data_IF_540038493132
#
_entry.id   IF_540038493132
#
_cell.length_a   1.000
_cell.length_b   1.000
_cell.length_c   1.000
_cell.angle_alpha   90.00
_cell.angle_beta   90.00
_cell.angle_gamma   90.00
#
_symmetry.space_group_name_H-M   'P 1'
#
loop_
_entity.id
_entity.type
_entity.pdbx_description
1 polymer ?
#
# COMPACT_ATOMS: atom_id res chain seq x y z
N UNK A 1 -31.57 -28.79 14.10
CA UNK A 1 -30.22 -27.96 14.17
C UNK A 1 -31.00 -26.53 13.06
N UNK A 2 -30.98 -25.33 14.16
CA UNK A 2 -31.36 -24.24 13.50
C UNK A 2 -30.22 -23.22 13.74
N UNK A 3 -29.90 -22.92 12.67
CA UNK A 3 -28.76 -21.94 12.03
C UNK A 3 -29.02 -20.57 12.27
N UNK A 4 -28.76 -19.97 13.07
CA UNK A 4 -28.99 -18.35 12.84
C UNK A 4 -27.99 -17.86 11.92
N UNK A 5 -28.49 -17.32 10.79
CA UNK A 5 -27.46 -16.29 9.72
C UNK A 5 -27.54 -15.21 9.91
N UNK A 6 -26.16 -14.19 10.40
CA UNK A 6 -26.72 -12.98 10.89
C UNK A 6 -26.23 -12.35 9.59
N UNK A 7 -26.78 -11.17 9.77
CA UNK A 7 -26.83 -10.81 7.91
C UNK A 7 -26.82 -9.22 7.85
N UNK A 8 -25.25 -8.61 7.38
CA UNK A 8 -25.02 -7.21 7.81
C UNK A 8 -24.70 -6.82 6.40
N UNK A 9 -24.70 -5.24 6.58
CA UNK A 9 -24.51 -4.46 5.55
C UNK A 9 -23.63 -4.29 4.51
N UNK A 10 -23.04 -5.36 3.56
CA UNK A 10 -21.88 -4.85 2.91
C UNK A 10 -20.73 -3.40 3.08
N UNK A 11 -21.90 -2.27 2.90
CA UNK A 11 -21.64 -1.37 3.04
C UNK A 11 -21.35 -0.58 4.46
N UNK A 12 -22.24 -0.03 4.91
CA UNK A 12 -22.14 0.19 6.45
C UNK A 12 -22.09 -0.75 7.30
N UNK A 13 -22.10 -1.74 7.22
CA UNK A 13 -22.06 -2.77 8.49
C UNK A 13 -23.18 -2.88 9.25
N UNK A 14 -24.22 -2.29 9.32
CA UNK A 14 -25.33 -1.99 9.52
C UNK A 14 -26.32 -3.32 9.65
N UNK A 15 -26.60 -3.93 10.98
CA UNK A 15 -27.87 -4.70 11.08
C UNK A 15 -28.86 -4.31 10.68
N UNK A 16 -29.26 -3.50 10.59
CA UNK A 16 -30.51 -3.11 10.13
C UNK A 16 -31.47 -3.27 8.90
N UNK A 17 -31.68 -5.01 8.60
CA UNK A 17 -31.34 -4.98 7.62
C UNK A 17 -32.91 -5.56 7.05
N UNK A 18 -33.64 -5.29 5.89
CA UNK A 18 -35.05 -5.86 5.41
C UNK A 18 -34.99 -7.15 4.06
N UNK A 19 -35.72 -7.97 4.57
CA UNK A 19 -36.07 -8.82 2.84
C UNK A 19 -36.77 -7.81 1.69
N UNK A 20 -36.21 -8.15 0.59
CA UNK A 20 -36.16 -7.15 -0.71
C UNK A 20 -36.83 -7.81 -1.72
N UNK A 21 -37.87 -9.02 -1.88
CA UNK A 21 -37.85 -9.99 -2.65
C UNK A 21 -36.46 -10.55 -2.82
N UNK A 22 -37.21 -11.49 -3.97
CA UNK A 22 -36.50 -12.55 -4.66
C UNK A 22 -35.40 -12.19 -5.97
N UNK A 23 -34.45 -12.35 -6.26
CA UNK A 23 -33.99 -12.18 -7.91
C UNK A 23 -33.88 -13.38 -8.44
N UNK A 24 -33.85 -13.35 -9.65
CA UNK A 24 -34.16 -13.71 -10.69
C UNK A 24 -33.49 -15.01 -10.91
N UNK A 25 -32.16 -15.45 -10.33
CA UNK A 25 -31.56 -16.66 -10.12
C UNK A 25 -32.27 -16.91 -8.55
N UNK A 26 -33.31 -16.90 -7.73
CA UNK A 26 -33.38 -17.41 -7.29
C UNK A 26 -33.28 -16.75 -5.56
N UNK A 27 -32.33 -15.99 -5.06
CA UNK A 27 -31.70 -15.57 -3.94
C UNK A 27 -32.57 -14.57 -3.32
N UNK A 28 -32.22 -14.52 -1.92
CA UNK A 28 -33.04 -13.73 -1.49
C UNK A 28 -32.49 -12.75 -1.26
N UNK A 29 -32.76 -11.56 -1.75
CA UNK A 29 -32.46 -10.12 -1.81
C UNK A 29 -32.71 -9.47 -0.69
N UNK A 30 -31.98 -8.42 -0.30
CA UNK A 30 -31.90 -7.80 1.12
C UNK A 30 -31.85 -6.27 0.38
N UNK A 31 -32.61 -5.55 1.68
CA UNK A 31 -32.28 -3.90 1.43
C UNK A 31 -31.25 -3.38 3.27
N UNK A 32 -30.54 -2.86 2.99
CA UNK A 32 -30.31 -1.98 4.50
C UNK A 32 -31.16 -1.02 4.52
N UNK A 33 -31.89 -0.79 5.73
CA UNK A 33 -32.53 0.17 6.00
C UNK A 33 -31.81 1.53 5.92
N UNK A 34 -30.97 1.80 7.03
CA UNK A 34 -29.52 2.79 6.49
C UNK A 34 -29.28 3.48 5.57
N UNK A 35 -28.52 2.78 4.52
CA UNK A 35 -27.95 3.25 3.38
C UNK A 35 -28.57 2.68 2.25
N UNK A 36 -29.59 2.58 2.51
CA UNK A 36 -30.65 1.82 1.05
C UNK A 36 -29.98 0.49 -0.03
N UNK A 37 -28.60 0.48 0.33
CA UNK A 37 -27.80 -0.65 -0.44
C UNK A 37 -28.97 -1.58 -0.55
N UNK A 38 -29.09 -2.49 -1.88
CA UNK A 38 -29.84 -3.77 -2.28
C UNK A 38 -28.71 -4.91 -2.27
N UNK A 39 -28.31 -5.98 -1.54
CA UNK A 39 -27.52 -7.43 -1.83
C UNK A 39 -27.85 -8.27 -1.05
N UNK A 40 -27.08 -9.59 -1.97
CA UNK A 40 -27.35 -11.23 -1.31
C UNK A 40 -26.28 -11.21 -0.44
N UNK A 41 -27.06 -12.02 1.16
CA UNK A 41 -26.49 -12.53 1.62
C UNK A 41 -24.98 -13.06 1.48
N UNK A 42 -23.65 -13.45 2.45
CA UNK A 42 -22.89 -13.79 1.97
C UNK A 42 -23.07 -15.46 1.91
N UNK A 43 -23.78 -15.87 2.25
CA UNK A 43 -24.36 -17.33 2.63
C UNK A 43 -24.88 -17.65 1.21
N UNK A 44 -25.52 -16.94 0.67
CA UNK A 44 -25.94 -17.21 -0.95
C UNK A 44 -25.24 -16.61 -2.50
N UNK A 45 -24.01 -16.16 -2.06
CA UNK A 45 -23.36 -16.20 -3.17
C UNK A 45 -22.68 -17.14 -3.96
N UNK A 46 -22.72 -16.83 -5.45
CA UNK A 46 -22.09 -18.07 -6.61
C UNK A 46 -21.23 -17.58 -6.89
N UNK A 47 -20.57 -16.37 -6.79
CA UNK A 47 -19.04 -16.01 -6.81
C UNK A 47 -18.87 -15.24 -5.75
N UNK A 48 -18.08 -15.96 -5.24
CA UNK A 48 -16.70 -15.78 -3.81
C UNK A 48 -16.42 -14.37 -4.05
N UNK A 49 -16.00 -13.68 -5.29
CA UNK A 49 -15.33 -12.10 -5.47
C UNK A 49 -16.51 -11.27 -4.89
N UNK A 50 -17.44 -11.14 -4.80
CA UNK A 50 -18.18 -10.42 -4.33
C UNK A 50 -18.78 -10.55 -2.78
N UNK A 51 -18.29 -11.47 -2.27
CA UNK A 51 -17.97 -11.64 -0.41
C UNK A 51 -17.15 -10.82 0.00
N UNK A 52 -18.23 -9.89 1.06
CA UNK A 52 -18.14 -8.53 1.87
C UNK A 52 -16.47 -8.76 2.20
N UNK A 53 -15.92 -9.94 3.05
CA UNK A 53 -14.83 -9.72 3.50
C UNK A 53 -13.44 -10.34 2.26
N UNK A 54 -14.00 -10.72 1.41
CA UNK A 54 -12.62 -10.72 -0.21
C UNK A 54 -12.17 -9.39 -0.16
N UNK A 55 -12.39 -8.25 -0.30
CA UNK A 55 -11.74 -7.29 -0.51
C UNK A 55 -10.12 -6.83 0.88
N UNK A 56 -10.43 -7.47 1.70
CA UNK A 56 -9.84 -7.31 2.88
C UNK A 56 -8.46 -8.39 2.40
N UNK A 57 -9.02 -9.81 2.82
CA UNK A 57 -8.14 -11.08 1.94
C UNK A 57 -7.50 -10.68 1.23
N UNK A 58 -7.69 -9.91 0.06
CA UNK A 58 -7.07 -9.45 -1.30
C UNK A 58 -5.91 -8.84 -0.68
N UNK A 59 -6.15 -7.42 -0.14
CA UNK A 59 -5.24 -6.76 0.30
C UNK A 59 -4.47 -7.21 1.38
N UNK A 60 -4.47 -7.67 2.41
CA UNK A 60 -3.60 -8.66 3.09
C UNK A 60 -2.38 -9.69 2.36
N UNK A 61 -3.36 -10.21 1.65
CA UNK A 61 -2.14 -11.44 0.69
C UNK A 61 -1.12 -10.62 -0.31
N UNK A 62 -1.66 -9.32 -0.64
CA UNK A 62 -1.04 -8.78 -1.69
C UNK A 62 0.83 -7.92 -0.97
N UNK A 63 0.25 -7.47 0.81
CA UNK A 63 1.39 -6.86 1.05
C UNK A 63 2.05 -8.27 1.91
N UNK A 64 1.41 -8.92 2.22
CA UNK A 64 2.26 -10.99 2.25
C UNK A 64 2.86 -11.08 1.00
N UNK A 65 3.24 -10.60 0.11
CA UNK A 65 3.83 -10.84 -0.87
C UNK A 65 3.31 -11.81 -2.00
N UNK A 66 1.71 -12.20 -1.60
CA UNK A 66 1.18 -13.04 -3.17
C UNK A 66 0.94 -12.30 -4.36
N UNK A 67 1.01 -13.03 -5.24
CA UNK A 67 0.91 -12.24 -6.90
C UNK A 67 -0.74 -12.05 -7.03
N UNK A 68 -0.71 -11.29 -8.02
CA UNK A 68 -2.04 -11.47 -8.65
C UNK A 68 -2.84 -12.76 -8.90
N UNK A 69 -1.58 -13.39 -9.80
CA UNK A 69 -2.73 -14.89 -10.04
C UNK A 69 -2.62 -15.92 -8.81
N UNK A 70 -1.61 -15.77 -8.09
CA UNK A 70 -1.58 -16.71 -6.67
C UNK A 70 -2.70 -16.02 -6.07
N UNK A 71 -3.41 -15.21 -5.40
CA UNK A 71 -4.38 -14.17 -4.91
C UNK A 71 -6.12 -14.92 -5.41
N UNK A 72 -5.94 -14.93 -7.10
CA UNK A 72 -6.91 -15.26 -7.82
C UNK A 72 -7.13 -16.62 -7.32
N UNK A 73 -6.21 -17.23 -7.88
CA UNK A 73 -6.31 -18.90 -7.37
C UNK A 73 -6.37 -19.43 -6.17
N UNK A 74 -5.76 -18.98 -4.85
CA UNK A 74 -6.20 -19.06 -3.70
C UNK A 74 -7.69 -18.36 -3.27
N UNK A 75 -8.01 -17.57 -3.42
CA UNK A 75 -9.44 -17.28 -3.46
C UNK A 75 -10.34 -17.19 -3.84
N UNK A 76 -10.47 -18.27 -5.27
CA UNK A 76 -10.80 -18.62 -6.37
C UNK A 76 -11.60 -17.57 -6.65
N UNK A 77 -11.19 -16.27 -7.23
CA UNK A 77 -11.69 -15.22 -7.60
C UNK A 77 -11.45 -14.50 -9.05
N UNK A 78 -11.69 -13.83 -9.72
CA UNK A 78 -11.30 -13.52 -11.10
C UNK A 78 -9.89 -12.51 -10.70
N UNK A 79 -8.86 -12.53 -11.45
CA UNK A 79 -7.80 -11.49 -12.07
C UNK A 79 -8.39 -10.59 -12.05
N UNK A 80 -9.10 -10.29 -12.50
CA UNK A 80 -10.25 -8.30 -12.49
C UNK A 80 -10.60 -7.68 -11.47
N UNK A 81 -11.13 -8.91 -10.59
CA UNK A 81 -11.55 -8.35 -9.29
C UNK A 81 -10.30 -7.91 -8.17
N UNK A 82 -9.34 -8.81 -7.97
CA UNK A 82 -8.00 -8.61 -7.42
C UNK A 82 -7.41 -7.62 -8.14
N UNK A 83 -7.06 -7.45 -9.43
CA UNK A 83 -6.60 -5.65 -9.89
C UNK A 83 -7.71 -4.85 -9.55
N UNK A 84 -8.74 -4.84 -9.44
CA UNK A 84 -9.64 -4.09 -9.32
C UNK A 84 -9.50 -3.28 -8.01
N UNK A 85 -9.78 -4.66 -6.97
CA UNK A 85 -9.48 -4.42 -5.58
C UNK A 85 -7.73 -3.06 -5.15
N UNK A 86 -7.23 -3.50 -5.91
CA UNK A 86 -5.72 -2.82 -6.07
C UNK A 86 -5.55 -1.45 -6.42
N UNK A 87 -6.49 -1.37 -7.41
CA UNK A 87 -6.33 0.01 -8.16
C UNK A 87 -7.59 0.60 -7.31
N UNK A 88 -9.05 0.44 -7.09
CA UNK A 88 -9.50 1.44 -6.05
C UNK A 88 -9.39 1.20 -4.53
N UNK A 89 -7.92 1.01 -4.17
CA UNK A 89 -7.25 1.36 -3.18
C UNK A 89 -6.68 2.18 -3.10
N UNK A 90 -7.20 3.35 -1.83
CA UNK A 90 -6.64 4.99 -1.54
C UNK A 90 -5.92 4.63 -0.47
N UNK A 91 -4.57 4.16 -0.12
CA UNK A 91 -4.05 4.13 0.72
C UNK A 91 -2.82 5.72 1.00
N UNK A 92 -2.57 5.68 2.20
CA UNK A 92 -1.90 7.38 2.04
C UNK A 92 -1.09 7.04 3.52
N UNK A 93 0.44 7.21 3.09
CA UNK A 93 1.13 7.18 4.86
C UNK A 93 0.93 8.58 5.51
N UNK A 94 0.63 8.86 6.62
CA UNK A 94 0.50 9.82 6.99
C UNK A 94 1.56 9.86 7.89
N UNK A 95 2.69 10.92 8.67
CA UNK A 95 3.77 10.76 9.49
C UNK A 95 3.32 11.05 11.05
N UNK A 96 3.54 9.71 12.18
CA UNK A 96 2.90 9.68 13.60
C UNK A 96 3.83 10.64 14.63
N UNK A 97 4.64 11.41 14.00
CA UNK A 97 5.23 12.19 14.73
C UNK A 97 5.29 13.79 14.03
N UNK A 98 5.11 14.99 14.34
CA UNK A 98 5.66 16.32 14.25
C UNK A 98 6.94 16.63 14.37
N UNK A 99 8.37 15.82 15.23
CA UNK A 99 9.65 16.22 15.14
C UNK A 99 10.27 14.61 15.32
N UNK A 100 11.30 14.77 14.76
CA UNK A 100 12.45 13.28 14.58
C UNK A 100 13.45 13.48 14.82
N UNK A 101 14.50 12.97 15.94
CA UNK A 101 15.39 13.19 16.10
C UNK A 101 16.62 12.67 15.18
N UNK A 102 16.77 11.64 14.28
CA UNK A 102 17.17 11.30 12.89
C UNK A 102 16.40 10.35 12.11
N UNK A 103 16.57 11.12 10.28
CA UNK A 103 15.91 10.36 9.69
C UNK A 103 16.98 10.12 8.45
N UNK A 104 16.92 8.58 8.23
CA UNK A 104 17.50 8.08 7.20
C UNK A 104 16.64 8.23 6.05
N UNK A 105 17.71 8.89 4.80
CA UNK A 105 17.29 9.02 3.39
C UNK A 105 18.14 8.08 2.81
N UNK A 106 17.13 7.28 1.32
CA UNK A 106 17.43 6.59 0.75
C UNK A 106 17.12 6.19 -0.96
N UNK A 107 17.77 6.18 -1.92
CA UNK A 107 16.94 5.61 -2.94
C UNK A 107 16.34 4.03 -3.12
N UNK A 108 15.48 3.99 -3.84
CA UNK A 108 15.05 2.54 -4.01
C UNK A 108 14.60 2.84 -5.57
N UNK A 109 14.98 1.98 -6.50
CA UNK A 109 14.26 2.07 -7.99
C UNK A 109 14.01 0.35 -8.52
N UNK A 110 12.66 0.68 -8.89
CA UNK A 110 11.99 -0.79 -9.72
C UNK A 110 12.18 -0.14 -11.28
N UNK A 111 11.30 -0.84 -12.02
CA UNK A 111 11.03 -0.98 -13.23
C UNK A 111 9.58 -1.53 -13.51
N UNK A 112 8.89 -0.82 -14.91
CA UNK A 112 7.57 -1.11 -15.10
C UNK A 112 7.95 -1.76 -16.69
N UNK A 113 6.75 -3.33 -16.79
CA UNK A 113 7.22 -3.86 -18.49
C UNK A 113 8.74 -4.02 -18.48
N UNK A 114 9.42 -2.76 -18.50
CA UNK A 114 10.84 -3.41 -18.98
C UNK A 114 11.75 -2.56 -18.10
N UNK A 115 13.08 -2.96 -18.19
CA UNK A 115 14.22 -2.37 -17.48
C UNK A 115 14.60 -0.91 -17.84
N UNK A 116 14.30 -0.64 -19.18
CA UNK A 116 14.71 0.61 -19.60
C UNK A 116 13.75 1.42 -18.79
N UNK A 117 12.73 1.73 -18.51
CA UNK A 117 11.54 2.02 -17.87
C UNK A 117 11.48 2.04 -16.36
N UNK A 118 13.09 2.65 -15.89
CA UNK A 118 13.19 2.99 -14.34
C UNK A 118 11.67 3.73 -13.90
N UNK A 119 12.18 3.25 -12.43
CA UNK A 119 11.09 4.56 -11.37
C UNK A 119 12.26 4.24 -10.50
N UNK A 120 12.13 5.21 -10.06
CA UNK A 120 13.22 5.88 -8.67
C UNK A 120 12.38 6.71 -7.72
N UNK A 121 12.10 5.97 -6.62
CA UNK A 121 11.39 6.51 -5.10
C UNK A 121 13.04 6.80 -4.55
N UNK A 122 13.01 8.02 -3.86
CA UNK A 122 13.31 8.63 -2.58
C UNK A 122 12.17 8.60 -1.43
N UNK A 123 12.41 8.00 -0.26
CA UNK A 123 12.19 8.51 0.94
C UNK A 123 12.77 8.06 2.25
N UNK A 124 12.05 8.62 2.97
CA UNK A 124 12.29 9.23 4.24
C UNK A 124 11.91 8.19 5.38
N UNK A 125 12.77 7.42 5.68
CA UNK A 125 12.58 6.13 7.07
C UNK A 125 12.95 6.85 8.44
N UNK A 126 12.37 6.54 9.36
CA UNK A 126 12.57 6.97 10.93
C UNK A 126 12.94 5.39 11.58
N UNK A 127 14.12 5.52 12.06
CA UNK A 127 14.82 4.16 12.44
C UNK A 127 14.47 3.00 13.34
N UNK A 128 13.73 4.22 14.46
CA UNK A 128 13.45 3.91 15.90
C UNK A 128 12.01 3.47 16.09
N UNK A 129 11.07 3.99 15.54
CA UNK A 129 9.94 3.78 15.34
C UNK A 129 9.96 2.17 13.77
N UNK A 130 10.46 2.41 12.88
CA UNK A 130 10.46 1.65 11.65
C UNK A 130 9.30 2.48 10.83
N UNK A 131 9.00 3.52 10.56
CA UNK A 131 7.90 4.19 9.88
C UNK A 131 8.70 4.72 8.45
N UNK A 132 8.23 4.69 7.33
CA UNK A 132 8.23 5.47 6.30
C UNK A 132 7.34 6.86 6.34
N UNK A 133 8.19 7.88 6.61
CA UNK A 133 8.04 8.92 6.80
C UNK A 133 7.31 10.13 5.49
N UNK A 134 7.89 10.04 4.56
CA UNK A 134 7.78 10.75 3.43
C UNK A 134 8.36 9.79 2.47
N UNK A 135 7.23 9.46 1.24
CA UNK A 135 7.81 9.12 -0.33
C UNK A 135 7.83 10.59 -1.10
N UNK A 136 8.55 10.10 -2.12
CA UNK A 136 8.49 10.59 -3.55
C UNK A 136 9.05 9.99 -5.08
N UNK A 137 8.07 9.55 -5.95
CA UNK A 137 8.88 9.01 -7.12
C UNK A 137 9.05 10.12 -8.10
N UNK A 138 9.96 9.73 -8.88
CA UNK A 138 10.59 10.66 -9.93
C UNK A 138 12.08 10.21 -10.04
N UNK A 139 12.96 11.11 -10.99
CA UNK A 139 14.28 10.57 -11.22
C UNK A 139 15.31 10.78 -10.28
N UNK A 140 16.22 10.02 -10.67
CA UNK A 140 17.78 9.98 -9.80
C UNK A 140 18.24 11.33 -9.91
N UNK A 141 17.74 12.20 -9.50
CA UNK A 141 18.59 14.00 -9.63
C UNK A 141 17.98 14.68 -7.92
N UNK A 142 18.53 15.76 -8.51
CA UNK A 142 18.41 16.82 -7.11
C UNK A 142 17.58 17.27 -7.01
N UNK A 143 16.67 18.02 -8.41
CA UNK A 143 14.66 17.85 -8.09
C UNK A 143 14.10 16.64 -7.51
N UNK A 144 14.48 15.45 -7.39
CA UNK A 144 13.54 14.66 -6.83
C UNK A 144 13.99 14.37 -5.16
N UNK A 145 14.98 14.56 -4.73
CA UNK A 145 15.34 15.31 -3.08
C UNK A 145 14.64 16.38 -2.67
N UNK A 146 14.80 17.53 -3.46
CA UNK A 146 14.28 18.47 -2.97
C UNK A 146 12.61 18.37 -3.05
N UNK A 147 12.14 17.80 -3.70
CA UNK A 147 10.64 17.46 -3.78
C UNK A 147 10.33 16.79 -2.69
N UNK A 148 11.30 15.74 -2.33
CA UNK A 148 11.05 15.27 -0.97
C UNK A 148 11.06 15.81 0.23
N UNK A 149 11.99 16.83 0.43
CA UNK A 149 12.74 17.53 1.35
C UNK A 149 11.14 18.85 1.82
N UNK A 150 10.48 19.08 0.55
CA UNK A 150 9.77 20.26 0.27
C UNK A 150 7.94 19.68 0.77
N UNK A 151 8.24 18.07 0.50
CA UNK A 151 6.82 17.19 1.00
C UNK A 151 7.08 17.02 2.64
N UNK A 152 8.19 16.90 2.83
CA UNK A 152 8.37 17.07 4.54
C UNK A 152 8.37 18.07 5.39
N UNK A 153 8.49 19.80 4.66
CA UNK A 153 8.31 20.79 5.34
C UNK A 153 6.38 20.75 5.29
N UNK A 154 5.76 20.36 3.83
CA UNK A 154 4.39 20.66 3.74
C UNK A 154 3.88 19.79 5.01
N UNK A 155 4.22 18.64 5.52
CA UNK A 155 3.51 17.74 6.07
C UNK A 155 4.33 17.80 7.91
N UNK A 156 4.57 19.32 7.89
CA UNK A 156 4.93 20.48 9.17
C UNK A 156 6.35 18.96 9.55
N UNK A 157 7.06 18.76 9.12
CA UNK A 157 7.92 17.72 10.16
C UNK A 157 9.10 18.15 10.12
N UNK A 158 9.24 18.16 11.45
CA UNK A 158 10.70 19.03 11.84
C UNK A 158 12.00 17.87 11.81
N UNK A 159 13.65 17.63 11.61
CA UNK A 159 14.46 16.82 11.96
C UNK A 159 15.29 17.52 12.62
N UNK A 160 16.45 16.68 13.55
CA UNK A 160 17.21 17.27 13.76
C UNK A 160 18.58 16.89 13.09
N UNK A 161 18.60 15.91 12.54
CA UNK A 161 19.45 15.20 11.67
C UNK A 161 19.08 14.33 10.57
N UNK A 162 19.95 14.52 9.36
CA UNK A 162 19.60 13.46 8.19
C UNK A 162 20.43 12.71 7.90
N UNK A 163 20.57 11.23 8.03
CA UNK A 163 21.42 9.88 7.93
C UNK A 163 21.23 10.16 6.01
N UNK A 164 21.95 10.02 5.53
CA UNK A 164 22.14 9.61 3.86
C UNK A 164 23.54 8.70 3.33
N UNK A 165 23.55 8.45 2.34
CA UNK A 165 24.48 8.08 1.46
C UNK A 165 25.82 9.26 0.96
N UNK A 166 26.64 8.76 0.39
CA UNK A 166 27.47 10.14 0.17
C UNK A 166 27.28 10.46 -1.52
N UNK A 167 25.28 10.48 -1.93
CA UNK A 167 25.04 10.40 -3.03
C UNK A 167 24.98 12.05 -3.12
N UNK A 168 26.15 13.27 -3.74
CA UNK A 168 25.78 14.40 -4.06
C UNK A 168 24.72 15.33 -3.64
N UNK A 169 23.97 14.77 -4.32
CA UNK A 169 22.06 15.49 -4.68
C UNK A 169 21.72 15.39 -3.08
N UNK A 170 21.99 14.20 -2.46
CA UNK A 170 21.60 14.53 -0.40
C UNK A 170 21.83 15.67 -0.08
N UNK A 171 23.39 15.50 -0.20
CA UNK A 171 24.75 16.17 0.36
C UNK A 171 24.48 18.15 -0.11
N UNK A 172 23.64 18.06 -1.32
CA UNK A 172 23.35 19.16 -1.83
C UNK A 172 21.84 19.61 -1.06
N UNK A 173 20.98 18.77 -1.18
CA UNK A 173 19.80 19.05 -1.02
C UNK A 173 19.42 19.58 0.68
N UNK A 174 20.66 18.90 1.69
CA UNK A 174 20.27 18.91 2.97
C UNK A 174 21.02 19.64 3.41
N UNK A 175 22.37 20.47 2.41
CA UNK A 175 23.30 21.40 3.55
C UNK A 175 23.17 22.06 4.69
N UNK A 176 22.07 22.61 4.70
CA UNK A 176 21.35 23.46 5.72
C UNK A 176 20.89 22.88 7.05
N UNK A 177 21.11 21.66 6.81
CA UNK A 177 20.42 20.63 7.96
C UNK A 177 22.09 19.62 8.26
N UNK A 178 22.05 19.73 10.07
CA UNK A 178 22.50 18.55 10.17
C UNK A 178 22.72 16.96 9.51
N UNK A 179 23.87 16.64 8.72
CA UNK A 179 23.92 15.59 8.26
C UNK A 179 24.60 14.45 9.08
N UNK A 180 24.25 13.04 8.60
CA UNK A 180 25.29 12.23 9.18
C UNK A 180 25.58 10.98 7.33
N UNK A 181 26.79 11.57 7.02
CA UNK A 181 27.00 11.12 5.89
C UNK A 181 27.63 9.81 6.07
N UNK A 182 27.39 8.42 5.39
CA UNK A 182 27.65 6.89 5.34
C UNK A 182 26.84 6.03 6.11
N UNK A 183 27.39 4.78 5.09
CA UNK A 183 26.57 3.16 5.69
C UNK A 183 26.48 3.35 6.85
N UNK A 184 27.13 3.49 7.45
CA UNK A 184 27.18 3.04 9.52
C UNK A 184 25.78 3.67 9.58
N UNK A 185 25.46 4.69 9.09
CA UNK A 185 24.03 5.47 9.42
C UNK A 185 22.93 4.87 8.77
N UNK A 186 22.69 4.57 7.84
CA UNK A 186 21.63 3.86 6.88
C UNK A 186 20.99 2.33 7.19
N UNK A 187 22.04 2.08 7.95
CA UNK A 187 21.70 0.33 8.22
C UNK A 187 20.32 0.12 8.16
N UNK A 188 19.08 1.03 8.93
CA UNK A 188 17.68 0.80 9.19
C UNK A 188 17.11 1.03 8.08
N UNK A 189 17.41 1.95 6.84
CA UNK A 189 16.86 2.08 5.68
C UNK A 189 16.91 1.48 5.02
N UNK A 190 18.33 0.66 4.27
CA UNK A 190 19.13 -0.51 3.60
C UNK A 190 17.79 -1.81 4.44
N UNK A 191 18.26 -2.16 5.19
CA UNK A 191 16.65 -3.01 6.29
C UNK A 191 15.59 -3.58 5.35
N UNK A 192 15.40 -1.92 5.59
CA UNK A 192 13.55 -1.69 5.66
C UNK A 192 13.37 -1.94 3.79
N UNK A 193 14.79 -1.29 2.79
CA UNK A 193 14.60 -1.74 1.53
C UNK A 193 14.79 -3.08 1.17
N UNK A 194 15.42 -4.09 1.70
CA UNK A 194 15.12 -5.31 1.58
C UNK A 194 13.83 -6.13 2.15
N UNK A 195 13.36 -5.91 3.26
CA UNK A 195 11.54 -5.51 3.62
C UNK A 195 10.51 -5.20 2.41
N UNK A 196 11.11 -4.52 2.20
CA UNK A 196 10.29 -3.84 1.01
C UNK A 196 10.26 -4.54 -0.38
N UNK A 197 11.20 -5.21 -0.53
CA UNK A 197 11.68 -6.15 -1.79
C UNK A 197 11.15 -7.48 -1.30
N UNK A 198 11.37 -7.97 -0.39
CA UNK A 198 10.53 -9.57 0.14
C UNK A 198 8.98 -9.29 0.00
N UNK A 199 8.44 -8.12 0.42
CA UNK A 199 7.17 -7.99 0.70
C UNK A 199 6.12 -7.28 -0.86
N UNK A 200 6.83 -6.55 -1.97
CA UNK A 200 6.47 -6.04 -2.66
C UNK A 200 7.46 -7.02 -4.55
N UNK A 201 6.32 -8.25 -4.39
CA UNK A 201 7.69 -9.13 -5.33
C UNK A 201 7.54 -8.36 -6.95
N UNK A 202 6.70 -7.43 -7.13
CA UNK A 202 7.10 -6.72 -8.03
C UNK A 202 8.19 -5.62 -7.96
N UNK A 203 8.74 -5.56 -6.87
CA UNK A 203 10.33 -5.06 -6.84
C UNK A 203 11.66 -5.91 -7.22
N UNK A 204 11.05 -7.01 -7.72
CA UNK A 204 12.12 -7.92 -8.14
C UNK A 204 12.72 -8.13 -9.92
N UNK A 205 13.21 -8.87 -9.99
CA UNK A 205 13.98 -9.31 -11.49
C UNK A 205 12.63 -9.34 -12.37
N UNK A 206 12.79 -8.76 -13.76
CA UNK A 206 12.06 -9.34 -14.81
C UNK A 206 11.45 -10.39 -14.67
N UNK A 207 12.55 -11.63 -14.62
CA UNK A 207 11.59 -13.08 -15.01
C UNK A 207 11.04 -14.03 -13.53
N UNK A 208 10.75 -12.65 -12.66
CA UNK A 208 10.01 -13.63 -12.04
C UNK A 208 8.79 -12.96 -11.84
N UNK A 209 8.80 -11.48 -11.31
CA UNK A 209 7.52 -10.57 -11.38
C UNK A 209 7.72 -9.11 -10.96
N UNK A 210 7.10 -8.79 -12.14
CA UNK A 210 6.80 -6.64 -12.76
C UNK A 210 5.64 -6.34 -12.72
N UNK A 211 5.96 -5.15 -12.32
CA UNK A 211 4.40 -4.27 -13.06
C UNK A 211 4.05 -4.64 -14.36
N UNK A 212 3.42 -4.14 -14.81
CA UNK A 212 2.95 -4.09 -16.69
C UNK A 212 2.70 -2.78 -17.24
N UNK A 213 1.61 -2.12 -15.93
CA UNK A 213 0.95 -0.79 -15.83
C UNK A 213 1.87 -0.15 -14.38
N UNK A 214 2.22 1.29 -15.04
CA UNK A 214 2.36 2.44 -13.70
C UNK A 214 1.60 2.35 -12.73
N UNK A 215 0.16 2.63 -13.09
CA UNK A 215 -0.94 2.64 -12.21
C UNK A 215 -0.66 1.99 -10.82
N UNK A 216 -1.19 0.77 -11.31
CA UNK A 216 -0.51 -0.92 -10.15
C UNK A 216 0.25 -0.92 -9.57
N UNK A 217 1.31 -0.35 -10.14
CA UNK A 217 2.97 -0.02 -9.62
C UNK A 217 3.10 0.62 -8.56
N UNK A 218 2.64 1.96 -8.48
CA UNK A 218 2.55 2.93 -7.33
C UNK A 218 1.42 2.34 -6.28
N UNK A 219 0.23 2.02 -6.51
CA UNK A 219 -1.09 1.46 -5.99
C UNK A 219 -0.49 0.29 -4.92
N UNK A 220 0.37 -0.36 -5.38
CA UNK A 220 0.79 -1.42 -4.64
C UNK A 220 2.35 -1.21 -3.79
N UNK A 221 3.00 -0.06 -4.07
CA UNK A 221 3.73 0.45 -2.95
C UNK A 221 2.72 1.50 -1.78
N UNK A 222 2.27 2.26 -2.40
CA UNK A 222 1.46 3.24 -1.48
C UNK A 222 0.27 2.06 -0.51
N UNK A 223 -0.46 1.26 -0.57
CA UNK A 223 -0.73 -0.06 0.05
C UNK A 223 0.64 -0.80 0.79
N UNK A 224 1.27 -0.76 0.70
CA UNK A 224 2.76 -1.93 1.45
C UNK A 224 3.42 -0.70 2.21
N UNK A 225 3.58 0.71 2.08
CA UNK A 225 3.73 1.65 3.12
C UNK A 225 2.81 2.14 3.98
N UNK A 226 1.88 1.96 3.72
CA UNK A 226 0.60 2.30 4.10
C UNK A 226 1.00 1.11 5.68
N UNK A 227 1.10 -0.42 4.95
CA UNK A 227 1.02 -1.70 6.09
C UNK A 227 1.71 -1.57 6.64
N UNK A 228 3.06 -1.04 6.41
CA UNK A 228 4.36 -1.03 7.14
C UNK A 228 4.37 0.08 8.23
N UNK A 229 3.93 1.19 7.93
CA UNK A 229 3.44 2.19 8.87
C UNK A 229 1.79 1.63 10.11
N UNK A 230 1.10 1.51 9.38
CA UNK A 230 0.07 0.74 10.49
C UNK A 230 -0.71 -0.53 11.06
N UNK A 231 0.43 -1.40 10.19
CA UNK A 231 -0.15 -3.14 10.19
C UNK A 231 -1.25 -3.36 9.16
N UNK A 232 -2.27 -3.83 9.92
CA UNK A 232 -2.90 -4.91 9.50
C UNK A 232 -4.57 -3.98 9.33
N UNK A 233 -5.49 -3.58 8.45
CA UNK A 233 -6.71 -3.43 8.70
C UNK A 233 -7.99 -4.61 8.68
#
# INVERSE_FOLDING_TARGET
>A
MQITLEIKCPTCLSDSIKKNGIKVDGKQNYQCKDCKRQFIGDHALSYLGCNSGITRKILQLMVRGSGIRDIAEVERISIGKVLRTLTESAYQIQPKQSHYESLEVDEFWTFVGNKNNKQWLIYAYHRETGEIVAYVWGKRDLATVQRLKTKLKQLGIHYTRIASDHWDSFITAFKNCKQSIGKLFTVGIEGNNCKIRHRIRRGFRRSCNFSKKLENHFKAFDLTFFYINNGFI
#
